data_IF_044244414114
#
_entry.id   IF_044244414114
#
_cell.length_a   1.000
_cell.length_b   1.000
_cell.length_c   1.000
_cell.angle_alpha   90.00
_cell.angle_beta   90.00
_cell.angle_gamma   90.00
#
_symmetry.space_group_name_H-M   'P 1'
#
loop_
_entity.id
_entity.type
_entity.pdbx_description
1 polymer ?
#
# COMPACT_ATOMS: atom_id res chain seq x y z
N UNK A 1 7.58 17.40 -0.60
CA UNK A 1 6.19 17.24 -0.07
C UNK A 1 5.40 16.87 -1.41
N UNK A 2 4.85 18.13 -1.97
CA UNK A 2 3.71 17.43 -3.05
C UNK A 2 3.78 16.31 -3.85
N UNK A 3 4.53 15.38 -4.34
CA UNK A 3 4.92 14.46 -4.75
C UNK A 3 5.13 13.21 -3.90
N UNK A 4 4.87 13.47 -2.82
CA UNK A 4 4.65 12.55 -1.68
C UNK A 4 3.64 12.19 -1.39
N UNK A 5 2.98 13.39 -1.33
CA UNK A 5 1.29 13.71 -0.41
C UNK A 5 0.64 13.07 -2.04
N UNK A 6 0.86 13.18 -3.35
CA UNK A 6 0.81 12.92 -4.29
C UNK A 6 0.79 11.51 -4.30
N UNK A 7 2.32 10.85 -3.79
CA UNK A 7 2.02 8.62 -4.14
C UNK A 7 0.98 8.49 -3.26
N UNK A 8 1.09 9.00 -2.07
CA UNK A 8 0.02 8.42 -0.67
C UNK A 8 -1.27 8.78 -0.91
N UNK A 9 -1.47 9.40 -1.40
CA UNK A 9 -3.35 9.31 -2.01
C UNK A 9 -3.39 8.61 -3.28
N UNK A 10 -2.06 8.37 -4.15
CA UNK A 10 -2.23 7.19 -5.52
C UNK A 10 -2.62 6.09 -4.52
N UNK A 11 -1.70 5.64 -3.24
CA UNK A 11 -1.95 4.26 -3.02
C UNK A 11 -3.56 4.41 -2.44
N UNK A 12 -3.69 5.21 -1.80
CA UNK A 12 -5.05 4.77 -1.28
C UNK A 12 -6.39 4.71 -2.47
N UNK A 13 -6.23 5.12 -3.54
CA UNK A 13 -7.00 4.05 -4.85
C UNK A 13 -6.50 3.49 -5.36
N UNK A 14 -5.52 2.56 -4.57
CA UNK A 14 -5.17 1.10 -5.46
C UNK A 14 -6.38 0.49 -6.04
N UNK A 15 -7.25 0.19 -5.71
CA UNK A 15 -8.29 -0.88 -6.91
C UNK A 15 -8.73 0.39 -8.61
N UNK A 16 -8.28 1.66 -8.33
CA UNK A 16 -8.35 2.53 -9.29
C UNK A 16 -7.67 2.29 -10.61
N UNK A 17 -8.07 1.57 -11.53
CA UNK A 17 -7.58 1.29 -13.01
C UNK A 17 -5.99 2.74 -13.30
N UNK A 18 -5.34 2.21 -13.51
CA UNK A 18 -3.48 2.50 -13.90
C UNK A 18 -3.11 3.51 -12.99
N UNK A 19 -3.52 3.59 -11.50
CA UNK A 19 -2.88 3.70 -10.05
C UNK A 19 -1.27 3.20 -10.35
N UNK A 20 -1.20 1.57 -10.14
CA UNK A 20 0.12 0.70 -10.01
C UNK A 20 1.15 1.20 -10.87
N UNK A 21 0.39 1.48 -12.20
CA UNK A 21 1.60 1.83 -13.66
C UNK A 21 2.36 3.35 -13.29
N UNK A 22 1.23 4.20 -13.04
CA UNK A 22 1.26 5.63 -12.64
C UNK A 22 2.93 5.77 -11.55
N UNK A 23 2.21 4.73 -10.16
CA UNK A 23 3.46 4.66 -9.42
C UNK A 23 4.39 4.04 -9.39
N UNK A 24 4.23 3.20 -10.51
CA UNK A 24 5.93 2.64 -11.04
C UNK A 24 6.96 3.27 -11.71
N UNK A 25 6.54 4.52 -12.34
CA UNK A 25 7.12 5.31 -13.23
C UNK A 25 8.04 6.29 -11.97
N UNK A 26 7.57 6.31 -10.96
CA UNK A 26 8.70 7.11 -10.00
C UNK A 26 9.54 5.99 -8.77
N UNK A 27 9.52 5.12 -9.06
CA UNK A 27 10.25 4.27 -8.49
C UNK A 27 11.89 4.48 -8.62
N UNK A 28 12.30 5.34 -9.69
CA UNK A 28 13.52 5.87 -9.49
C UNK A 28 13.35 7.17 -9.37
N UNK A 29 12.78 8.08 -8.60
CA UNK A 29 12.44 9.63 -8.61
C UNK A 29 13.79 10.13 -8.29
N UNK A 30 14.46 11.32 -8.71
CA UNK A 30 15.50 11.64 -8.05
C UNK A 30 15.60 12.11 -6.18
N UNK A 31 13.93 12.13 -5.86
CA UNK A 31 14.10 12.53 -4.56
C UNK A 31 13.87 11.56 -3.55
N UNK A 32 14.51 11.50 -2.88
CA UNK A 32 14.73 10.29 -1.97
C UNK A 32 13.04 9.67 -1.31
N UNK A 33 13.03 10.88 -0.98
CA UNK A 33 11.18 10.54 -0.04
C UNK A 33 10.28 10.24 -0.88
N UNK A 34 10.24 10.54 -2.18
CA UNK A 34 9.30 9.83 -3.39
C UNK A 34 8.98 8.55 -3.53
N UNK A 35 10.78 8.72 -3.91
CA UNK A 35 10.68 6.96 -4.05
C UNK A 35 10.15 5.83 -3.31
N UNK A 36 10.73 6.69 -1.64
CA UNK A 36 10.12 5.64 -0.72
C UNK A 36 9.05 5.97 -0.56
N UNK A 37 7.83 7.01 -0.75
CA UNK A 37 6.56 6.83 -0.68
C UNK A 37 5.80 6.36 -2.03
N UNK A 38 6.50 6.10 -3.09
CA UNK A 38 6.05 4.98 -3.64
C UNK A 38 6.15 3.56 -3.84
N UNK A 39 7.43 3.60 -2.81
CA UNK A 39 7.38 1.90 -2.26
C UNK A 39 5.98 1.52 -1.25
N UNK A 40 5.67 2.36 -0.12
CA UNK A 40 4.61 2.56 0.21
C UNK A 40 3.42 2.60 -0.29
N UNK A 41 3.17 3.25 -0.53
CA UNK A 41 2.11 3.20 -2.10
C UNK A 41 1.77 2.34 -2.84
N UNK A 42 2.56 1.16 -3.33
CA UNK A 42 2.37 0.26 -4.08
C UNK A 42 1.96 -1.05 -3.25
N UNK A 43 2.55 -1.12 -1.85
CA UNK A 43 2.39 -1.77 -0.91
C UNK A 43 0.68 -1.42 -0.36
N UNK A 44 0.09 -0.18 -0.06
CA UNK A 44 -1.12 0.03 0.25
C UNK A 44 -2.13 -0.39 -1.45
N UNK A 45 -1.25 -0.37 -2.53
CA UNK A 45 -2.43 0.12 -3.74
C UNK A 45 -2.93 -1.57 -3.97
N UNK A 46 -2.10 -2.68 -3.03
CA UNK A 46 -1.43 -4.06 -3.54
C UNK A 46 -2.92 -4.68 -2.38
N UNK A 47 -3.03 -3.83 -1.12
CA UNK A 47 -3.45 -4.21 -0.09
C UNK A 47 -5.25 -3.71 -0.28
N UNK A 48 -5.46 -2.71 -0.92
CA UNK A 48 -6.89 -2.01 -1.41
C UNK A 48 -7.17 -2.86 -2.53
N UNK A 49 -6.70 -4.10 -3.47
CA UNK A 49 -6.62 -4.58 -4.20
C UNK A 49 -7.48 -5.91 -4.03
N UNK A 50 -6.44 -6.15 -2.60
CA UNK A 50 -7.00 -7.56 -2.17
C UNK A 50 -8.23 -8.11 -1.73
N UNK A 51 -8.94 -6.37 -1.08
CA UNK A 51 -10.35 -6.52 -0.26
C UNK A 51 -9.86 -6.87 1.02
N UNK A 52 -8.81 -7.15 1.30
CA UNK A 52 -8.13 -7.39 2.62
C UNK A 52 -9.21 -6.74 3.54
N UNK A 53 -9.60 -6.83 4.79
CA UNK A 53 -10.15 -5.68 5.80
C UNK A 53 -9.15 -5.54 6.82
N UNK A 54 -8.28 -6.57 7.40
CA UNK A 54 -7.03 -6.18 7.77
C UNK A 54 -5.80 -6.49 7.42
N UNK A 55 -5.15 -5.59 7.50
CA UNK A 55 -3.38 -4.94 7.23
C UNK A 55 -2.20 -5.66 7.84
N UNK A 56 -2.76 -5.93 8.88
CA UNK A 56 -2.16 -7.56 9.47
C UNK A 56 -2.49 -8.30 10.54
N UNK A 57 -2.07 -9.48 10.23
CA UNK A 57 -2.81 -11.05 10.69
C UNK A 57 -2.72 -11.14 12.20
N UNK A 58 -3.61 -10.41 13.19
CA UNK A 58 -3.76 -11.34 13.94
C UNK A 58 -3.69 -12.62 14.43
N UNK A 59 -2.88 -13.48 14.75
CA UNK A 59 -2.53 -14.54 15.08
C UNK A 59 -3.81 -14.95 15.96
N UNK A 60 -4.92 -15.60 15.49
CA UNK A 60 -5.60 -16.18 15.98
C UNK A 60 -5.38 -17.00 17.92
N UNK A 61 -5.16 -16.76 18.91
CA UNK A 61 -5.10 -16.84 20.39
C UNK A 61 -5.69 -18.21 20.39
N UNK A 62 -5.01 -19.37 20.03
CA UNK A 62 -5.08 -20.80 19.74
C UNK A 62 -6.29 -20.68 20.93
N UNK A 63 -7.85 -21.14 20.32
CA UNK A 63 -8.97 -21.39 21.23
C UNK A 63 -8.63 -22.62 21.88
N UNK A 64 -8.52 -22.51 23.36
CA UNK A 64 -8.40 -24.17 23.71
C UNK A 64 -9.95 -24.50 24.28
N UNK A 65 -10.02 -25.40 23.21
CA UNK A 65 -11.47 -25.99 23.35
C UNK A 65 -11.21 -26.62 24.46
N UNK A 66 -11.44 -26.46 25.74
CA UNK A 66 -11.46 -27.20 26.89
C UNK A 66 -13.18 -28.11 27.00
N UNK A 67 -12.53 -29.14 27.01
CA UNK A 67 -13.97 -30.30 26.85
C UNK A 67 -13.83 -30.19 27.97
#
# INVERSE_FOLDING_TARGET
>A
MVRHEAAEALGSLGDEDGVEDVLKRFLNDSEQVVRESVIVALDMAEFERSGETEYALIPEAATTTAA
#
